data_IF_602750904455
#
_entry.id   IF_602750904455
#
_cell.length_a   1.000
_cell.length_b   1.000
_cell.length_c   1.000
_cell.angle_alpha   90.00
_cell.angle_beta   90.00
_cell.angle_gamma   90.00
#
_symmetry.space_group_name_H-M   'P 1'
#
loop_
_entity.id
_entity.type
_entity.pdbx_description
1 polymer ?
#
# COMPACT_ATOMS: atom_id res chain seq x y z
N UNK A 1 68.35 -3.33 6.95
CA UNK A 1 67.67 -4.29 6.51
C UNK A 1 66.25 -4.42 6.68
N UNK A 2 65.10 -4.75 5.93
CA UNK A 2 64.23 -5.76 4.51
C UNK A 2 63.09 -6.53 5.53
N UNK A 3 62.15 -6.43 5.61
CA UNK A 3 61.71 -6.30 3.74
C UNK A 3 59.86 -6.31 3.99
N UNK A 4 59.19 -5.88 3.33
CA UNK A 4 57.84 -5.96 3.46
C UNK A 4 57.08 -7.39 2.95
N UNK A 5 55.86 -7.75 3.64
CA UNK A 5 55.44 -9.12 2.00
C UNK A 5 54.03 -8.33 3.09
N UNK A 6 53.06 -7.76 1.90
CA UNK A 6 51.83 -8.38 1.10
C UNK A 6 51.22 -9.45 1.73
N UNK A 7 49.60 -9.62 1.23
CA UNK A 7 48.42 -8.68 1.35
C UNK A 7 47.02 -9.57 2.11
N UNK A 8 46.00 -8.85 1.66
CA UNK A 8 45.09 -8.93 1.55
C UNK A 8 44.22 -10.36 2.39
N UNK A 9 42.68 -9.92 3.07
CA UNK A 9 41.29 -10.95 2.22
C UNK A 9 40.60 -10.23 3.93
N UNK A 10 39.54 -9.33 3.69
CA UNK A 10 38.38 -9.27 3.12
C UNK A 10 37.48 -9.75 4.46
N UNK A 11 36.68 -8.90 4.73
CA UNK A 11 35.49 -9.07 5.64
C UNK A 11 35.00 -7.95 6.19
N UNK A 12 34.04 -6.74 5.74
CA UNK A 12 32.84 -5.82 5.43
C UNK A 12 32.20 -6.34 7.04
N UNK A 13 32.39 -5.43 8.19
CA UNK A 13 32.03 -3.96 8.79
C UNK A 13 30.05 -4.37 8.79
N UNK A 14 29.80 -4.31 9.87
CA UNK A 14 28.87 -3.69 10.11
C UNK A 14 27.67 -4.14 10.58
N UNK A 15 26.40 -4.80 10.97
CA UNK A 15 25.80 -3.58 11.65
C UNK A 15 24.72 -3.71 12.88
N UNK A 16 25.29 -3.27 13.62
CA UNK A 16 24.56 -3.34 15.17
C UNK A 16 23.66 -2.46 15.31
N UNK A 17 22.48 -2.35 15.09
CA UNK A 17 21.46 -1.56 15.24
C UNK A 17 20.23 -1.71 15.72
N UNK A 18 20.27 -2.02 16.86
CA UNK A 18 19.01 -2.72 17.94
C UNK A 18 18.48 -1.52 18.07
N UNK A 19 17.61 -0.42 17.73
CA UNK A 19 16.82 0.73 17.78
C UNK A 19 15.04 0.13 17.83
N UNK A 20 14.25 -0.26 18.75
CA UNK A 20 12.92 -0.47 18.50
C UNK A 20 12.50 1.13 18.60
N UNK A 21 12.32 1.96 17.35
CA UNK A 21 11.11 2.61 16.96
C UNK A 21 10.49 1.86 15.75
N UNK A 22 9.28 1.56 16.09
CA UNK A 22 8.07 0.88 15.17
C UNK A 22 8.18 2.23 14.48
N UNK A 23 8.58 2.31 12.98
CA UNK A 23 8.96 2.88 11.84
C UNK A 23 7.06 2.82 11.36
N UNK A 24 6.41 3.63 11.52
CA UNK A 24 4.65 4.04 11.67
C UNK A 24 4.90 4.55 10.26
N UNK A 25 4.07 4.64 9.38
CA UNK A 25 3.75 4.83 8.01
C UNK A 25 2.73 5.61 7.84
N UNK A 26 2.23 6.73 7.54
CA UNK A 26 0.72 7.36 7.14
C UNK A 26 0.73 6.74 5.51
N UNK A 27 -0.49 6.32 5.16
CA UNK A 27 -0.88 5.81 4.17
C UNK A 27 -2.77 6.13 3.65
N UNK A 28 -2.77 6.14 2.36
CA UNK A 28 -4.39 6.69 2.00
C UNK A 28 -4.52 5.58 1.20
N UNK A 29 -5.73 4.57 1.07
CA UNK A 29 -6.04 3.50 0.64
C UNK A 29 -7.26 4.10 -0.53
N UNK A 30 -7.66 3.79 -1.59
CA UNK A 30 -8.82 3.30 -2.76
C UNK A 30 -8.99 1.57 -2.38
N UNK A 31 -10.17 1.19 -2.17
CA UNK A 31 -10.66 -0.32 -2.32
C UNK A 31 -11.76 -0.24 -3.18
N UNK A 32 -11.43 -1.23 -3.93
CA UNK A 32 -12.50 -2.12 -4.49
C UNK A 32 -12.80 -3.21 -4.32
N UNK A 33 -14.15 -3.70 -3.87
CA UNK A 33 -14.31 -4.71 -3.58
C UNK A 33 -14.64 -5.56 -5.07
N UNK A 34 -15.22 -6.92 -4.59
CA UNK A 34 -16.00 -8.20 -5.73
C UNK A 34 -16.79 -9.52 -4.89
N UNK A 35 -17.09 -10.02 -5.76
CA UNK A 35 -17.99 -11.08 -4.62
C UNK A 35 -17.19 -12.20 -3.85
N UNK A 36 -16.10 -12.25 -4.19
CA UNK A 36 -14.92 -13.25 -3.22
C UNK A 36 -14.02 -12.29 -2.16
N UNK A 37 -14.34 -10.70 -2.36
CA UNK A 37 -14.17 -10.53 -1.10
C UNK A 37 -14.44 -11.05 -0.08
N UNK A 38 -13.33 -11.06 1.38
CA UNK A 38 -14.01 -11.44 2.96
C UNK A 38 -15.05 -10.81 3.27
N UNK A 39 -15.88 -9.55 2.78
CA UNK A 39 -16.68 -9.08 3.34
C UNK A 39 -17.79 -8.04 2.07
N UNK A 40 -18.40 -8.85 1.26
CA UNK A 40 -18.69 -8.77 -0.41
C UNK A 40 -20.08 -7.12 0.26
N UNK A 41 -20.11 -6.10 0.63
CA UNK A 41 -20.47 -5.58 0.81
C UNK A 41 -19.77 -4.20 1.46
N UNK A 42 -20.35 -2.97 1.07
CA UNK A 42 -19.90 -1.83 1.72
C UNK A 42 -20.98 -0.68 1.85
N UNK A 43 -20.76 0.56 2.48
CA UNK A 43 -21.38 2.05 2.67
C UNK A 43 -21.73 2.35 0.97
N UNK A 44 -21.52 1.74 0.03
CA UNK A 44 -21.81 2.65 -1.51
C UNK A 44 -23.09 1.09 -1.52
N UNK A 45 -22.59 -0.16 -1.71
CA UNK A 45 -23.19 -1.14 -2.60
C UNK A 45 -23.35 -2.43 -1.15
N UNK A 46 -24.99 -3.09 -0.26
CA UNK A 46 -24.88 -3.53 0.32
C UNK A 46 -24.27 -5.03 -0.14
N UNK A 47 -24.77 -5.59 -1.76
CA UNK A 47 -24.20 -6.83 -1.66
C UNK A 47 -23.43 -6.57 -2.95
N UNK A 48 -22.49 -6.53 -3.08
CA UNK A 48 -21.49 -6.59 -4.09
C UNK A 48 -21.39 -7.91 -5.14
N UNK A 49 -21.39 -7.62 -6.30
CA UNK A 49 -21.72 -9.06 -6.59
C UNK A 49 -20.59 -9.39 -8.37
N UNK A 50 -20.20 -8.11 -8.66
CA UNK A 50 -18.90 -7.99 -9.37
C UNK A 50 -18.09 -8.91 -9.00
N UNK A 51 -17.75 -9.16 -10.28
CA UNK A 51 -16.05 -10.40 -10.41
C UNK A 51 -15.28 -9.74 -9.78
N UNK A 52 -14.05 -10.25 -9.48
CA UNK A 52 -12.43 -9.76 -9.49
C UNK A 52 -12.13 -9.11 -10.72
N UNK A 53 -12.29 -9.42 -11.89
CA UNK A 53 -11.98 -9.13 -13.31
C UNK A 53 -12.43 -7.17 -13.27
N UNK A 54 -13.99 -7.44 -13.01
CA UNK A 54 -14.73 -6.41 -13.07
C UNK A 54 -13.98 -5.27 -12.23
N UNK A 55 -13.62 -6.08 -11.10
CA UNK A 55 -13.16 -4.96 -9.68
C UNK A 55 -11.48 -4.40 -10.15
N UNK A 56 -10.87 -5.39 -11.02
CA UNK A 56 -9.74 -4.89 -11.62
C UNK A 56 -9.92 -4.26 -12.69
N UNK A 57 -10.63 -3.72 -13.89
CA UNK A 57 -10.96 -3.12 -14.61
C UNK A 57 -11.12 -1.85 -13.70
N UNK A 58 -11.76 -1.58 -12.88
CA UNK A 58 -12.38 -0.39 -12.00
C UNK A 58 -11.12 0.25 -11.40
N UNK A 59 -10.53 -0.56 -10.93
CA UNK A 59 -9.61 -0.17 -10.13
C UNK A 59 -8.07 0.45 -11.12
N UNK A 60 -7.76 -0.11 -12.24
CA UNK A 60 -7.39 0.21 -13.12
C UNK A 60 -6.87 1.56 -13.88
N UNK A 61 -8.54 1.74 -13.81
CA UNK A 61 -9.21 2.60 -14.16
C UNK A 61 -8.91 4.19 -13.45
N UNK A 62 -8.97 3.97 -12.80
CA UNK A 62 -8.54 4.67 -11.74
C UNK A 62 -7.34 5.35 -11.51
N UNK A 63 -6.16 3.79 -10.87
CA UNK A 63 -5.07 4.14 -11.18
C UNK A 63 -4.34 5.00 -12.14
N UNK A 64 -5.07 4.91 -13.70
CA UNK A 64 -4.48 5.59 -14.86
C UNK A 64 -5.17 7.33 -14.68
N UNK A 65 -6.28 7.37 -13.94
CA UNK A 65 -6.63 8.71 -13.75
C UNK A 65 -5.66 9.56 -12.08
N UNK A 66 -5.41 8.50 -11.58
CA UNK A 66 -4.21 9.17 -10.74
C UNK A 66 -3.33 9.26 -10.89
N UNK A 67 -2.60 8.71 -12.00
CA UNK A 67 -1.18 8.44 -12.57
C UNK A 67 -0.74 9.95 -13.72
N UNK A 68 -2.47 10.34 -14.20
CA UNK A 68 -2.70 11.69 -15.43
C UNK A 68 -2.55 12.24 -14.40
N UNK A 69 -2.92 12.79 -12.95
CA UNK A 69 -3.24 13.56 -12.67
C UNK A 69 -4.49 14.24 -12.75
N UNK A 70 -5.55 13.66 -13.39
CA UNK A 70 -7.07 14.17 -13.17
C UNK A 70 -7.85 13.91 -12.23
N UNK A 71 -7.60 13.25 -11.15
CA UNK A 71 -7.91 12.89 -9.72
C UNK A 71 -6.83 12.74 -9.22
N UNK A 72 -7.02 12.76 -7.56
CA UNK A 72 -6.16 12.73 -6.71
C UNK A 72 -6.68 11.29 -5.79
N UNK A 73 -5.79 10.15 -5.51
CA UNK A 73 -6.50 8.79 -4.58
C UNK A 73 -7.51 9.47 -3.48
N UNK A 74 -7.29 10.73 -2.86
CA UNK A 74 -7.93 10.91 -1.79
C UNK A 74 -9.50 11.55 -2.56
N UNK A 75 -9.95 11.99 -3.93
CA UNK A 75 -10.79 12.52 -4.13
C UNK A 75 -11.74 11.38 -4.84
N UNK A 76 -10.77 10.08 -5.43
CA UNK A 76 -12.13 8.66 -5.50
C UNK A 76 -12.25 8.44 -4.40
N UNK A 77 -11.06 8.00 -3.38
CA UNK A 77 -11.34 7.27 -2.86
C UNK A 77 -12.87 7.81 -1.41
N UNK A 78 -13.10 9.12 -1.72
CA UNK A 78 -14.46 9.13 -1.08
C UNK A 78 -15.82 8.79 -1.75
N UNK A 79 -15.56 8.61 -2.98
CA UNK A 79 -16.61 8.72 -3.95
C UNK A 79 -16.57 6.90 -4.30
N UNK A 80 -15.62 6.90 -4.57
CA UNK A 80 -15.69 5.08 -5.08
C UNK A 80 -15.14 3.91 -4.01
N UNK A 81 -14.63 4.16 -3.47
CA UNK A 81 -14.00 3.39 -1.76
C UNK A 81 -15.51 2.65 -1.42
N UNK A 82 -15.06 1.40 -1.37
CA UNK A 82 -15.76 0.13 -0.67
C UNK A 82 -15.39 0.47 1.10
N UNK A 83 -13.85 0.77 1.48
CA UNK A 83 -13.72 1.06 2.19
C UNK A 83 -14.51 2.29 3.08
N UNK A 84 -14.59 1.91 4.28
CA UNK A 84 -15.29 3.18 5.40
C UNK A 84 -14.21 4.48 5.40
N UNK A 85 -13.30 4.08 5.29
CA UNK A 85 -11.54 5.54 5.16
C UNK A 85 -12.37 6.14 4.03
N UNK A 86 -12.82 5.84 3.54
CA UNK A 86 -13.69 6.85 2.23
C UNK A 86 -14.46 8.37 2.73
N UNK A 87 -14.73 8.18 3.91
CA UNK A 87 -15.43 9.05 4.80
C UNK A 87 -14.08 10.54 4.97
N UNK A 88 -12.62 9.58 5.29
CA UNK A 88 -11.39 10.41 5.05
C UNK A 88 -10.60 10.92 3.89
N UNK A 89 -11.25 10.55 2.74
CA UNK A 89 -9.73 10.30 1.41
C UNK A 89 -9.22 9.25 1.24
N UNK A 90 -9.65 7.92 1.97
CA UNK A 90 -9.04 7.10 2.35
C UNK A 90 -8.18 7.10 2.82
N UNK A 91 -8.10 8.27 3.89
CA UNK A 91 -6.49 7.79 4.89
C UNK A 91 -7.25 6.79 5.90
N UNK A 92 -6.25 6.11 6.18
CA UNK A 92 -5.76 5.16 7.47
C UNK A 92 -5.18 5.88 8.49
N UNK A 93 -4.27 6.97 7.80
CA UNK A 93 -4.12 7.40 9.73
C UNK A 93 -2.33 6.28 9.91
N UNK A 94 -1.53 6.99 11.04
CA UNK A 94 -0.39 6.36 11.06
C UNK A 94 -0.87 4.71 11.18
N UNK A 95 0.16 3.45 10.79
CA UNK A 95 0.60 2.53 11.51
C UNK A 95 1.27 1.36 11.02
N UNK A 96 1.81 0.68 11.81
CA UNK A 96 3.25 0.27 11.89
C UNK A 96 3.17 -1.37 11.36
N UNK A 97 4.03 -2.16 11.09
CA UNK A 97 3.81 -3.67 10.69
C UNK A 97 3.08 -4.49 11.71
N UNK A 98 2.49 -5.27 11.22
CA UNK A 98 1.62 -6.28 12.19
C UNK A 98 0.12 -5.46 12.33
N UNK A 99 -0.22 -4.56 12.04
CA UNK A 99 -1.64 -3.76 11.76
C UNK A 99 -2.24 -3.88 10.75
N UNK A 100 -1.98 -4.07 9.40
CA UNK A 100 -2.57 -4.21 8.65
C UNK A 100 -2.37 -5.75 7.76
N UNK A 101 -3.44 -6.69 6.64
CA UNK A 101 -3.07 -7.46 5.69
C UNK A 101 -1.83 -6.98 5.00
N UNK A 102 -0.94 -8.64 5.54
CA UNK A 102 0.56 -8.49 5.17
C UNK A 102 0.48 -8.13 3.75
N UNK A 103 -0.23 -8.15 2.52
CA UNK A 103 0.23 -7.96 1.50
C UNK A 103 -0.11 -6.38 1.21
N UNK A 104 -0.77 -6.45 2.22
CA UNK A 104 -0.91 -4.39 1.86
C UNK A 104 0.08 -3.44 2.85
N UNK A 105 0.46 -3.82 3.91
CA UNK A 105 1.86 -3.50 4.43
C UNK A 105 2.97 -3.74 3.54
N UNK A 106 3.75 -4.93 3.72
CA UNK A 106 4.74 -4.80 2.19
C UNK A 106 4.49 -4.31 1.18
N UNK A 107 3.40 -3.61 0.46
CA UNK A 107 3.37 -3.02 -0.72
C UNK A 107 3.38 -1.22 0.21
N UNK A 108 2.49 -0.79 1.13
CA UNK A 108 2.66 0.55 1.81
C UNK A 108 3.88 0.97 2.32
N UNK A 109 5.32 -0.31 2.87
CA UNK A 109 6.27 0.11 3.06
C UNK A 109 7.25 0.19 2.41
N UNK A 110 6.95 -0.31 1.46
CA UNK A 110 8.00 -0.39 0.00
C UNK A 110 7.47 0.68 -0.59
N UNK A 111 6.61 1.66 -0.49
CA UNK A 111 6.43 3.20 -1.19
C UNK A 111 7.26 4.19 -0.33
N UNK A 112 7.44 5.26 -1.12
CA UNK A 112 8.24 6.54 -0.57
C UNK A 112 6.75 7.37 -0.62
N UNK A 113 7.36 8.18 0.44
CA UNK A 113 6.23 9.63 0.77
C UNK A 113 5.94 10.25 -1.05
N UNK A 114 4.57 9.93 -0.78
CA UNK A 114 4.13 10.67 -2.29
C UNK A 114 4.05 9.50 -3.26
N UNK A 115 4.05 8.39 -3.34
CA UNK A 115 3.80 7.47 -3.97
C UNK A 115 2.95 6.68 -4.25
N UNK A 116 2.72 6.24 -5.33
CA UNK A 116 1.31 5.41 -5.58
C UNK A 116 1.70 3.95 -5.71
N UNK A 117 1.15 3.20 -4.99
CA UNK A 117 1.15 1.54 -5.59
C UNK A 117 0.61 0.91 -6.50
N UNK A 118 1.39 -0.22 -7.64
CA UNK A 118 0.10 -0.62 -8.64
C UNK A 118 -0.86 -1.45 -7.59
N UNK A 119 -1.42 -1.91 -8.34
CA UNK A 119 -2.93 -2.85 -7.87
C UNK A 119 -2.26 -4.02 -6.74
N UNK A 120 -2.88 -3.70 -5.47
CA UNK A 120 -2.62 -5.19 -4.26
C UNK A 120 -3.82 -5.89 -4.26
N UNK A 121 -3.73 -6.69 -4.36
CA UNK A 121 -4.61 -8.16 -3.91
C UNK A 121 -4.65 -8.28 -2.57
N UNK A 122 -5.61 -8.12 -1.77
CA UNK A 122 -5.94 -8.51 -0.26
C UNK A 122 -7.43 -9.45 -0.28
N UNK A 123 -7.21 -10.11 1.01
CA UNK A 123 -9.02 -10.88 1.30
C UNK A 123 -9.87 -10.02 1.23
N UNK A 124 -9.46 -8.50 1.39
CA UNK A 124 -10.47 -7.29 1.02
C UNK A 124 -11.05 -6.88 0.06
N UNK A 125 -9.91 -7.62 -1.05
CA UNK A 125 -10.46 -6.98 -2.24
C UNK A 125 -9.41 -6.07 -3.10
N UNK A 126 -9.14 -5.27 -3.97
CA UNK A 126 -8.49 -4.71 -4.79
C UNK A 126 -7.92 -3.36 -3.93
N UNK A 127 -6.54 -2.97 -3.98
CA UNK A 127 -6.36 -2.10 -3.36
C UNK A 127 -5.22 -0.99 -4.17
N UNK A 128 -5.69 -0.10 -4.54
CA UNK A 128 -4.34 1.34 -4.56
C UNK A 128 -3.81 1.93 -2.97
N UNK A 129 -2.85 2.15 -3.22
CA UNK A 129 -1.97 2.88 -1.98
C UNK A 129 -1.18 3.60 -2.15
N UNK A 130 -1.67 5.05 -1.27
CA UNK A 130 -0.55 6.16 -1.66
C UNK A 130 -0.08 6.08 0.06
N UNK A 131 1.10 6.42 -0.22
CA UNK A 131 1.85 6.73 1.26
C UNK A 131 2.32 8.24 1.32
N UNK A 132 1.41 8.94 2.29
CA UNK A 132 1.38 10.42 2.48
C UNK A 132 2.42 11.01 3.75
N UNK A 133 2.37 9.76 4.20
CA UNK A 133 3.50 10.31 5.85
C UNK A 133 4.80 9.16 5.79
#
# INVERSE_FOLDING_TARGET
MAKNYSQNASGAAAAQGASGDSEKIRASHLLVKHKDSRRPSSWKEANISRTKEEALSIILAHEARIRSGAATLSELAVSESDCSSARRGGDLGYFGRGEMQKEFEDAAFALKPGELSRVVETSSGLHLIERTG
#
